data_IF_417604729262
#
_entry.id   IF_417604729262
#
_cell.length_a   1.000
_cell.length_b   1.000
_cell.length_c   1.000
_cell.angle_alpha   90.00
_cell.angle_beta   90.00
_cell.angle_gamma   90.00
#
_symmetry.space_group_name_H-M   'P 1'
#
loop_
_entity.id
_entity.type
_entity.pdbx_description
1 polymer ?
#
# COMPACT_ATOMS: atom_id res chain seq x y z
N UNK A 1 9.66 16.18 -26.52
CA UNK A 1 8.98 16.35 -25.94
C UNK A 1 8.76 18.02 -25.38
N UNK A 2 7.98 18.17 -25.48
CA UNK A 2 7.91 19.56 -24.73
C UNK A 2 7.12 19.58 -23.02
N UNK A 3 8.07 20.18 -21.90
CA UNK A 3 6.84 19.62 -20.58
C UNK A 3 5.75 20.10 -21.07
N UNK A 4 4.99 19.49 -20.71
CA UNK A 4 3.65 20.19 -19.97
C UNK A 4 3.10 20.93 -18.76
N UNK A 5 4.39 21.16 -18.00
CA UNK A 5 4.16 22.30 -17.09
C UNK A 5 4.95 23.85 -17.40
N UNK A 6 6.20 23.35 -17.91
CA UNK A 6 7.18 24.68 -17.97
C UNK A 6 7.49 24.68 -19.73
N UNK A 7 7.02 23.89 -20.99
CA UNK A 7 7.10 24.00 -22.03
C UNK A 7 8.30 23.67 -22.57
N UNK A 8 9.45 23.42 -21.62
CA UNK A 8 10.87 23.06 -21.80
C UNK A 8 10.82 21.40 -23.03
N UNK A 9 11.56 22.20 -23.67
CA UNK A 9 12.04 20.86 -24.75
C UNK A 9 12.85 19.89 -24.15
N UNK A 10 12.17 18.79 -23.73
CA UNK A 10 12.74 17.42 -23.26
C UNK A 10 13.10 16.11 -24.21
N UNK A 11 14.21 15.97 -24.02
CA UNK A 11 14.66 14.69 -24.71
C UNK A 11 13.33 13.05 -24.78
N UNK A 12 13.77 13.00 -25.97
CA UNK A 12 12.25 11.12 -25.79
C UNK A 12 12.80 10.31 -24.54
N UNK A 13 12.02 9.79 -23.90
CA UNK A 13 11.75 9.07 -22.47
C UNK A 13 12.45 9.58 -21.27
N UNK A 14 12.57 11.33 -21.36
CA UNK A 14 12.81 11.85 -20.38
C UNK A 14 11.47 11.81 -19.03
N UNK A 15 11.95 11.24 -17.85
CA UNK A 15 11.12 10.65 -16.62
C UNK A 15 10.75 11.63 -16.30
N UNK A 16 11.40 13.04 -15.86
CA UNK A 16 11.44 14.46 -14.91
C UNK A 16 11.69 15.23 -16.18
N UNK A 17 11.07 16.36 -16.22
CA UNK A 17 11.66 17.71 -16.77
C UNK A 17 12.43 18.52 -15.76
N UNK A 18 14.25 18.26 -16.78
CA UNK A 18 15.24 19.02 -16.07
C UNK A 18 15.06 20.38 -15.91
N UNK A 19 13.94 21.19 -16.29
CA UNK A 19 14.18 22.36 -15.62
C UNK A 19 13.09 23.12 -14.60
N UNK A 20 11.81 22.77 -14.59
CA UNK A 20 10.90 22.59 -13.60
C UNK A 20 10.55 21.06 -12.48
N UNK A 21 11.29 20.12 -12.66
CA UNK A 21 11.63 18.58 -11.46
C UNK A 21 10.25 17.83 -12.10
N UNK A 22 8.89 18.59 -13.09
CA UNK A 22 7.73 17.85 -13.19
C UNK A 22 7.89 16.29 -14.31
N UNK A 23 7.77 15.59 -13.46
CA UNK A 23 7.63 14.19 -14.40
C UNK A 23 6.84 13.78 -15.78
N UNK A 24 7.22 13.20 -16.54
CA UNK A 24 6.98 12.90 -17.78
C UNK A 24 5.68 11.60 -17.91
N UNK A 25 4.96 12.52 -18.61
CA UNK A 25 4.26 10.73 -19.23
C UNK A 25 5.14 9.76 -19.57
N UNK A 26 5.20 8.83 -19.04
CA UNK A 26 5.92 7.79 -19.88
C UNK A 26 4.88 6.74 -20.50
N UNK A 27 5.09 6.48 -21.82
CA UNK A 27 4.65 5.21 -22.68
C UNK A 27 4.13 4.16 -21.52
N UNK A 28 3.40 3.77 -21.28
CA UNK A 28 2.98 2.34 -20.98
C UNK A 28 3.58 1.15 -21.24
N UNK A 29 3.56 -0.19 -20.73
CA UNK A 29 4.09 -1.40 -21.80
C UNK A 29 3.51 -1.62 -22.89
N UNK A 30 3.80 -1.83 -24.18
CA UNK A 30 3.16 -2.01 -25.50
C UNK A 30 2.27 -2.69 -25.12
N UNK A 31 0.71 -2.36 -25.72
CA UNK A 31 -0.50 -2.92 -25.67
C UNK A 31 -1.14 -2.91 -24.25
N UNK A 32 -0.81 -2.16 -23.20
CA UNK A 32 -2.05 -2.19 -22.72
C UNK A 32 -2.73 -0.29 -22.75
N UNK A 33 -4.00 -0.32 -22.92
CA UNK A 33 -5.39 0.61 -23.23
C UNK A 33 -4.50 1.38 -22.37
N UNK A 34 -4.52 2.94 -22.81
CA UNK A 34 -4.47 3.74 -21.79
C UNK A 34 -5.42 3.85 -20.79
N UNK A 35 -5.29 4.38 -19.29
CA UNK A 35 -5.65 4.72 -18.26
C UNK A 35 -7.35 5.34 -18.35
N UNK A 36 -8.41 5.08 -17.91
CA UNK A 36 -9.73 5.41 -17.84
C UNK A 36 -9.92 5.99 -17.01
N UNK A 37 -10.45 7.57 -16.72
CA UNK A 37 -10.36 8.08 -15.44
C UNK A 37 -11.85 6.85 -14.72
N UNK A 38 -11.47 7.32 -13.59
CA UNK A 38 -12.57 6.70 -12.35
C UNK A 38 -13.92 6.92 -12.34
N UNK A 39 -13.91 8.57 -12.37
CA UNK A 39 -14.55 9.97 -12.46
C UNK A 39 -15.15 10.51 -13.51
N UNK A 40 -15.84 10.67 -13.80
CA UNK A 40 -16.74 11.71 -14.92
C UNK A 40 -16.45 13.04 -14.40
N UNK A 41 -15.38 13.87 -15.10
CA UNK A 41 -15.10 15.27 -14.31
C UNK A 41 -16.22 16.44 -14.94
N UNK A 42 -16.93 16.34 -15.92
CA UNK A 42 -18.21 17.02 -16.13
C UNK A 42 -19.11 16.83 -15.91
N UNK A 43 -19.47 15.57 -15.12
CA UNK A 43 -20.50 15.57 -14.13
C UNK A 43 -20.42 16.26 -12.71
N UNK A 44 -21.01 15.10 -11.72
CA UNK A 44 -21.63 15.50 -10.25
C UNK A 44 -20.20 14.35 -10.11
N UNK A 45 -19.23 15.38 -9.73
CA UNK A 45 -18.24 13.98 -9.54
C UNK A 45 -18.53 13.81 -7.61
N UNK A 46 -18.64 14.73 -6.86
CA UNK A 46 -19.08 14.62 -5.19
C UNK A 46 -20.12 13.31 -5.36
N UNK A 47 -21.27 13.40 -6.14
CA UNK A 47 -21.87 11.97 -5.81
C UNK A 47 -21.12 10.48 -6.12
N UNK A 48 -20.35 10.85 -7.41
CA UNK A 48 -19.40 9.56 -7.87
C UNK A 48 -19.00 8.98 -6.75
N UNK A 49 -18.06 10.04 -6.09
CA UNK A 49 -16.65 9.91 -5.10
C UNK A 49 -17.90 9.30 -4.42
N UNK A 50 -18.76 9.66 -3.59
CA UNK A 50 -19.90 9.11 -2.64
C UNK A 50 -20.57 7.53 -3.00
N UNK A 51 -20.75 7.52 -3.92
CA UNK A 51 -21.32 6.23 -4.15
C UNK A 51 -20.10 5.42 -4.55
N UNK A 52 -19.06 5.63 -5.30
CA UNK A 52 -17.67 4.80 -5.35
C UNK A 52 -17.25 4.13 -3.66
N UNK A 53 -17.15 5.03 -2.87
CA UNK A 53 -16.71 5.30 -1.77
C UNK A 53 -17.10 3.69 -0.89
N UNK A 54 -18.86 3.53 -1.15
CA UNK A 54 -19.46 2.31 -0.55
C UNK A 54 -18.94 0.90 -1.05
N UNK A 55 -18.69 1.14 -2.36
CA UNK A 55 -18.09 0.52 -3.36
C UNK A 55 -17.10 -0.43 -3.00
N UNK A 56 -15.89 0.49 -2.40
CA UNK A 56 -14.69 0.64 -1.79
C UNK A 56 -14.73 -0.07 -0.38
N UNK A 57 -15.94 0.53 0.19
CA UNK A 57 -16.03 -0.09 1.54
C UNK A 57 -16.49 -1.45 1.25
N UNK A 58 -17.38 -1.93 0.87
CA UNK A 58 -17.92 -3.40 0.62
C UNK A 58 -16.52 -4.54 0.04
N UNK A 59 -15.77 -3.83 -0.93
CA UNK A 59 -14.66 -4.28 -1.72
C UNK A 59 -13.10 -4.39 -0.40
N UNK A 60 -13.23 -3.58 0.46
CA UNK A 60 -12.80 -3.74 1.55
C UNK A 60 -12.83 -4.79 2.45
N UNK A 61 -14.19 -4.98 2.83
CA UNK A 61 -14.63 -6.00 4.10
C UNK A 61 -14.75 -7.16 3.31
N UNK A 62 -14.90 -7.27 1.64
CA UNK A 62 -14.80 -9.02 1.38
C UNK A 62 -13.49 -9.51 1.09
N UNK A 63 -12.54 -8.64 0.65
CA UNK A 63 -11.12 -8.65 0.92
C UNK A 63 -10.33 -8.92 1.72
N UNK A 64 -10.76 -8.13 2.73
CA UNK A 64 -9.78 -8.05 4.06
C UNK A 64 -10.12 -8.30 5.41
N UNK A 65 -11.45 -8.75 5.19
CA UNK A 65 -12.37 -9.08 6.72
C UNK A 65 -13.32 -9.77 6.33
N UNK A 66 -14.23 -10.62 7.42
CA UNK A 66 -15.16 -10.96 6.77
C UNK A 66 -16.37 -10.65 6.37
N UNK A 67 -16.37 -10.93 5.17
CA UNK A 67 -17.71 -10.45 3.73
C UNK A 67 -19.19 -10.82 4.75
N UNK A 68 -19.14 -12.00 5.13
CA UNK A 68 -20.55 -11.78 6.01
C UNK A 68 -20.59 -10.49 6.70
N UNK A 69 -20.00 -10.03 7.60
CA UNK A 69 -19.93 -8.67 8.33
C UNK A 69 -20.42 -7.42 7.52
N UNK A 70 -20.35 -7.49 6.21
CA UNK A 70 -20.53 -6.31 5.70
C UNK A 70 -21.50 -5.26 5.93
N UNK A 71 -22.83 -6.07 6.28
CA UNK A 71 -23.97 -5.33 6.88
C UNK A 71 -23.58 -4.52 7.81
N UNK A 72 -22.90 -5.00 9.04
CA UNK A 72 -22.29 -4.44 9.84
C UNK A 72 -21.67 -3.10 9.89
N UNK A 73 -20.92 -3.11 8.84
CA UNK A 73 -20.01 -2.46 8.49
C UNK A 73 -20.64 -0.69 7.89
N UNK A 74 -21.59 -1.55 7.17
CA UNK A 74 -22.17 -0.19 6.48
C UNK A 74 -22.79 0.30 7.41
N UNK A 75 -23.86 -0.19 8.21
CA UNK A 75 -24.83 0.11 9.51
C UNK A 75 -23.98 1.15 10.36
N UNK A 76 -22.59 0.75 11.13
CA UNK A 76 -21.92 1.53 11.46
C UNK A 76 -21.45 2.65 10.47
N UNK A 77 -21.78 2.96 9.59
CA UNK A 77 -21.43 3.95 8.39
C UNK A 77 -22.54 5.03 9.29
N UNK A 78 -23.56 4.55 8.99
CA UNK A 78 -24.74 5.50 9.11
C UNK A 78 -24.40 5.91 10.78
N UNK A 79 -24.47 5.19 11.28
CA UNK A 79 -24.40 5.40 13.18
C UNK A 79 -23.51 6.11 13.64
N UNK A 80 -22.62 5.95 12.77
CA UNK A 80 -21.18 6.68 13.69
C UNK A 80 -21.47 8.43 12.82
N UNK A 81 -22.49 8.55 11.95
CA UNK A 81 -22.27 9.75 11.39
C UNK A 81 -21.09 9.91 10.28
N UNK A 82 -20.16 8.63 10.30
CA UNK A 82 -18.71 9.16 9.06
C UNK A 82 -19.29 9.13 7.75
N UNK A 83 -20.30 9.15 7.56
CA UNK A 83 -20.85 9.49 6.38
C UNK A 83 -20.74 10.70 5.67
N UNK A 84 -21.05 11.84 6.88
CA UNK A 84 -20.53 13.25 6.64
C UNK A 84 -19.30 13.52 6.81
N UNK A 85 -18.40 12.86 7.02
CA UNK A 85 -17.12 13.36 6.75
C UNK A 85 -16.67 12.43 5.15
N UNK A 86 -17.20 11.07 5.03
CA UNK A 86 -17.05 11.42 3.09
C UNK A 86 -17.78 11.63 2.27
N UNK A 87 -18.74 12.26 2.46
CA UNK A 87 -19.40 14.01 1.65
C UNK A 87 -18.54 14.39 1.70
N UNK A 88 -17.45 15.39 2.72
CA UNK A 88 -17.05 16.48 2.84
C UNK A 88 -15.52 16.69 2.31
N UNK A 89 -14.98 15.35 2.11
CA UNK A 89 -14.05 15.18 2.21
C UNK A 89 -13.65 14.43 0.55
N UNK A 90 -15.13 13.88 -0.31
CA UNK A 90 -15.52 13.96 -1.70
C UNK A 90 -15.65 15.12 -2.12
N UNK A 91 -16.24 15.97 -1.57
CA UNK A 91 -16.50 17.21 -2.18
C UNK A 91 -15.31 18.28 -2.54
N UNK A 92 -14.51 18.10 -1.31
CA UNK A 92 -12.81 18.59 -1.53
C UNK A 92 -12.13 18.27 -2.87
N UNK A 93 -12.27 16.48 -2.34
CA UNK A 93 -11.56 15.87 -3.80
C UNK A 93 -12.15 16.56 -5.20
N UNK A 94 -13.51 16.68 -5.18
CA UNK A 94 -13.89 17.17 -6.47
C UNK A 94 -13.96 18.17 -7.12
N UNK A 95 -13.81 19.08 -6.30
CA UNK A 95 -13.14 20.75 -6.66
C UNK A 95 -11.97 20.86 -6.99
N UNK A 96 -10.66 19.58 -6.18
CA UNK A 96 -9.50 20.04 -6.90
C UNK A 96 -9.37 19.10 -8.19
N UNK A 97 -10.10 18.39 -8.41
CA UNK A 97 -9.96 17.42 -9.70
C UNK A 97 -10.78 18.55 -11.00
N UNK A 98 -11.69 18.75 -10.44
CA UNK A 98 -12.77 19.81 -11.32
C UNK A 98 -11.62 21.02 -11.76
N UNK A 99 -10.94 21.83 -10.36
CA UNK A 99 -10.05 22.76 -10.90
C UNK A 99 -8.70 22.16 -12.18
N UNK A 100 -7.99 20.75 -11.92
CA UNK A 100 -7.21 20.19 -12.97
C UNK A 100 -7.51 20.31 -14.15
N UNK A 101 -9.07 20.02 -14.41
CA UNK A 101 -9.63 19.54 -15.96
C UNK A 101 -9.77 21.20 -16.46
N UNK A 102 -10.41 22.12 -15.27
CA UNK A 102 -10.31 23.22 -16.15
C UNK A 102 -9.03 24.36 -16.50
N UNK A 103 -7.35 23.58 -15.52
CA UNK A 103 -6.40 23.97 -16.20
C UNK A 103 -5.63 23.08 -17.49
N UNK A 104 -6.61 22.32 -18.15
CA UNK A 104 -5.89 21.37 -18.76
C UNK A 104 -4.72 20.22 -18.59
N UNK A 105 -4.66 19.98 -17.01
CA UNK A 105 -3.59 19.32 -16.72
C UNK A 105 -4.51 18.09 -15.65
N UNK A 106 -5.54 18.04 -15.95
CA UNK A 106 -6.33 16.80 -15.63
C UNK A 106 -5.49 15.45 -16.02
N UNK A 107 -4.70 14.07 -15.97
CA UNK A 107 -4.20 13.21 -16.52
C UNK A 107 -5.33 12.21 -15.43
N UNK A 108 -5.63 10.47 -16.37
CA UNK A 108 -6.09 9.77 -15.55
C UNK A 108 -5.99 8.81 -14.74
N UNK A 109 -3.93 9.25 -14.54
CA UNK A 109 -3.62 8.08 -13.67
C UNK A 109 -3.69 9.04 -12.47
N UNK A 110 -3.47 10.64 -12.30
CA UNK A 110 -3.02 11.35 -11.27
C UNK A 110 -5.01 11.50 -10.60
N UNK A 111 -5.82 11.55 -11.67
CA UNK A 111 -7.13 11.31 -11.15
C UNK A 111 -7.65 10.51 -10.02
N UNK A 112 -6.81 8.70 -10.72
CA UNK A 112 -6.83 7.53 -9.83
C UNK A 112 -6.26 6.80 -9.01
N UNK A 113 -4.92 7.90 -9.31
CA UNK A 113 -4.75 7.88 -7.75
C UNK A 113 -4.60 9.00 -6.77
N UNK A 114 -5.27 9.91 -7.19
CA UNK A 114 -5.76 10.78 -5.79
C UNK A 114 -7.23 10.08 -5.42
N UNK A 115 -8.09 10.11 -5.86
CA UNK A 115 -9.22 8.85 -5.46
C UNK A 115 -8.78 7.47 -4.81
N UNK A 116 -7.88 7.33 -5.42
CA UNK A 116 -7.07 5.70 -4.56
C UNK A 116 -7.14 6.04 -3.33
N UNK A 117 -6.31 7.26 -3.16
CA UNK A 117 -5.38 7.82 -1.88
C UNK A 117 -6.76 8.75 -0.83
N UNK A 118 -7.26 8.86 -1.06
CA UNK A 118 -8.43 9.30 -0.66
C UNK A 118 -9.32 8.58 -0.19
N UNK A 119 -9.81 7.14 -0.44
CA UNK A 119 -10.37 5.99 -0.26
C UNK A 119 -9.70 5.52 0.76
N UNK A 120 -8.49 5.37 0.36
CA UNK A 120 -7.53 4.25 1.30
C UNK A 120 -7.36 5.52 2.90
N UNK A 121 -7.57 6.20 2.69
CA UNK A 121 -7.20 7.12 3.99
C UNK A 121 -8.93 7.11 4.72
N UNK A 122 -9.59 7.57 4.15
CA UNK A 122 -10.62 7.33 4.68
C UNK A 122 -11.54 5.77 5.33
N UNK A 123 -10.84 4.74 4.46
CA UNK A 123 -11.20 3.64 5.13
C UNK A 123 -10.19 3.03 6.23
N UNK A 124 -9.09 3.44 6.26
CA UNK A 124 -8.20 2.82 7.30
C UNK A 124 -8.82 3.95 8.50
N UNK A 125 -8.98 4.94 8.42
CA UNK A 125 -9.79 5.74 9.56
C UNK A 125 -11.03 5.40 9.76
N UNK A 126 -11.63 5.14 9.09
CA UNK A 126 -13.17 4.67 9.67
C UNK A 126 -12.94 3.30 10.09
N UNK A 127 -12.50 1.96 9.65
CA UNK A 127 -11.76 0.91 10.19
C UNK A 127 -11.43 1.07 11.72
N UNK A 128 -10.22 1.77 11.56
CA UNK A 128 -9.50 1.71 12.75
C UNK A 128 -10.35 2.24 14.03
N UNK A 129 -11.22 3.68 14.02
CA UNK A 129 -11.65 4.09 14.87
C UNK A 129 -13.14 4.04 15.17
N UNK A 130 -13.76 3.68 14.29
CA UNK A 130 -15.15 3.36 14.52
C UNK A 130 -15.45 1.53 14.21
N UNK A 131 -15.29 0.77 13.91
CA UNK A 131 -14.96 -0.54 13.93
C UNK A 131 -14.19 -1.62 14.60
N UNK A 132 -13.79 -1.38 15.50
CA UNK A 132 -12.91 -1.49 16.62
C UNK A 132 -13.47 -3.41 17.03
N UNK A 133 -14.68 -2.97 17.25
CA UNK A 133 -15.94 -4.08 17.99
C UNK A 133 -16.13 -5.53 16.97
N UNK A 134 -16.25 -4.71 15.34
CA UNK A 134 -16.45 -5.50 14.12
C UNK A 134 -15.25 -6.21 13.70
N UNK A 135 -14.16 -5.64 13.95
CA UNK A 135 -12.78 -6.13 13.00
C UNK A 135 -12.60 -7.54 13.81
N UNK A 136 -12.08 -8.25 12.74
CA UNK A 136 -11.39 -9.63 13.39
C UNK A 136 -9.84 -9.33 14.14
N UNK A 137 -9.27 -8.78 12.95
CA UNK A 137 -8.27 -8.43 13.43
C UNK A 137 -7.78 -6.32 13.56
N UNK A 138 -7.06 -6.12 14.50
CA UNK A 138 -6.89 -4.91 14.73
C UNK A 138 -5.72 -3.77 13.75
N UNK A 139 -6.33 -2.88 13.06
CA UNK A 139 -5.08 -2.63 12.79
C UNK A 139 -4.53 -1.05 13.35
N UNK A 140 -3.60 -1.08 13.73
CA UNK A 140 -2.78 0.15 14.12
C UNK A 140 -2.60 0.97 14.04
N UNK A 141 -3.61 2.30 15.28
CA UNK A 141 -3.58 3.56 14.96
C UNK A 141 -2.61 4.38 14.47
N UNK A 142 -0.85 3.74 14.57
CA UNK A 142 -0.43 4.74 14.02
C UNK A 142 0.08 4.84 12.95
N UNK A 143 -0.64 3.30 11.55
CA UNK A 143 -0.78 3.52 10.38
C UNK A 143 -1.32 5.00 9.60
N UNK A 144 -1.95 5.64 10.54
CA UNK A 144 -2.77 6.90 10.11
C UNK A 144 -2.10 8.10 10.18
N UNK A 145 -0.69 8.23 10.93
CA UNK A 145 0.29 9.09 10.30
C UNK A 145 0.76 9.44 8.99
N UNK A 146 0.64 8.57 8.61
CA UNK A 146 1.08 8.19 6.72
C UNK A 146 0.05 8.62 5.94
N UNK A 147 -1.24 9.09 6.11
CA UNK A 147 -1.93 9.53 5.07
C UNK A 147 -1.94 10.92 5.00
N UNK A 148 -2.00 10.89 3.57
CA UNK A 148 -1.94 12.37 2.61
C UNK A 148 -0.30 12.68 2.70
N UNK A 149 0.45 11.92 2.86
CA UNK A 149 2.08 11.99 2.58
C UNK A 149 2.05 11.63 1.19
N UNK A 150 3.46 11.88 0.48
CA UNK A 150 3.76 11.58 -0.68
C UNK A 150 5.11 10.46 -0.28
N UNK A 151 5.50 9.85 -1.41
CA UNK A 151 6.47 8.85 -0.75
C UNK A 151 8.26 9.33 -0.47
N UNK A 152 8.30 10.55 -1.02
CA UNK A 152 9.53 11.28 -0.45
C UNK A 152 9.64 11.91 0.91
N UNK A 153 8.27 12.11 1.45
CA UNK A 153 7.88 12.49 2.94
C UNK A 153 7.73 11.51 3.97
N UNK A 154 8.17 10.25 3.42
CA UNK A 154 7.62 8.65 4.47
C UNK A 154 9.13 8.44 4.60
N UNK A 155 9.54 8.34 5.71
CA UNK A 155 10.64 7.73 6.26
C UNK A 155 10.11 5.99 5.96
N UNK A 156 10.06 5.04 5.37
CA UNK A 156 9.38 4.01 5.14
C UNK A 156 10.00 2.58 6.20
N UNK A 157 10.95 2.28 7.12
CA UNK A 157 11.49 1.94 8.07
C UNK A 157 10.37 2.05 8.99
N UNK A 158 9.77 3.27 9.44
CA UNK A 158 8.75 4.24 10.35
C UNK A 158 7.52 3.45 9.79
N UNK A 159 6.96 3.64 8.54
CA UNK A 159 5.86 3.24 7.81
C UNK A 159 5.76 1.60 7.94
N UNK A 160 6.90 0.96 7.74
CA UNK A 160 6.78 -0.92 7.83
C UNK A 160 6.25 -1.30 9.25
N UNK A 161 7.30 -0.31 10.31
CA UNK A 161 7.09 -0.59 11.71
C UNK A 161 5.54 -0.24 12.58
N UNK A 162 5.32 0.71 11.87
CA UNK A 162 3.99 0.58 12.18
C UNK A 162 2.55 0.08 11.66
N UNK A 163 2.82 -0.64 10.75
CA UNK A 163 2.01 -1.54 10.40
C UNK A 163 1.93 -2.54 10.56
N UNK A 164 3.40 -3.02 10.38
CA UNK A 164 3.22 -4.71 10.86
C UNK A 164 3.42 -4.41 13.01
N UNK A 165 3.35 -4.07 13.54
CA UNK A 165 3.18 -3.50 14.66
C UNK A 165 3.78 -4.86 16.26
N UNK A 166 5.03 -5.23 15.50
CA UNK A 166 5.65 -6.37 16.10
C UNK A 166 5.70 -6.84 17.58
N UNK A 167 5.26 -5.24 18.29
CA UNK A 167 4.81 -5.42 19.73
C UNK A 167 4.12 -6.07 20.23
N UNK A 168 3.07 -5.96 19.11
CA UNK A 168 1.48 -6.36 19.28
C UNK A 168 1.66 -8.00 18.42
N UNK A 169 2.01 -8.84 17.95
CA UNK A 169 2.35 -9.90 17.47
C UNK A 169 3.46 -10.73 18.17
N UNK A 170 3.01 -11.26 19.39
CA UNK A 170 3.81 -11.66 20.48
C UNK A 170 4.96 -13.22 19.66
N UNK A 171 3.92 -14.03 18.62
CA UNK A 171 4.50 -15.22 17.85
C UNK A 171 5.79 -14.77 16.86
N UNK A 172 5.98 -13.53 16.21
CA UNK A 172 6.72 -13.30 15.63
C UNK A 172 8.16 -12.86 15.80
N UNK A 173 9.43 -13.50 15.55
CA UNK A 173 10.60 -13.57 16.31
C UNK A 173 10.77 -12.17 15.32
N UNK A 174 10.63 -10.94 15.27
CA UNK A 174 11.10 -9.63 14.34
C UNK A 174 12.22 -9.26 14.97
N UNK A 175 13.69 -9.08 14.25
CA UNK A 175 14.88 -8.03 14.58
C UNK A 175 14.78 -6.97 14.06
N UNK A 176 14.42 -5.57 14.30
CA UNK A 176 14.49 -4.57 13.96
C UNK A 176 16.20 -3.88 14.17
N UNK A 177 16.93 -4.53 15.21
CA UNK A 177 18.32 -3.57 15.89
C UNK A 177 19.30 -5.17 14.76
N UNK A 178 19.80 -4.99 13.66
CA UNK A 178 20.17 -5.98 13.13
C UNK A 178 21.77 -6.23 13.84
N UNK A 179 22.69 -5.49 14.49
CA UNK A 179 23.35 -5.31 15.11
C UNK A 179 23.48 -6.01 16.58
N UNK A 180 22.54 -6.38 16.87
CA UNK A 180 22.47 -7.43 18.22
C UNK A 180 21.90 -8.73 17.73
N UNK A 181 21.55 -8.54 16.32
CA UNK A 181 21.08 -9.84 16.13
C UNK A 181 22.42 -11.02 16.11
N UNK A 182 21.77 -12.63 16.66
CA UNK A 182 23.08 -13.38 16.75
C UNK A 182 23.69 -13.39 14.97
N UNK A 183 25.25 -13.52 15.00
CA UNK A 183 25.63 -13.73 13.62
C UNK A 183 25.14 -14.80 12.87
N UNK A 184 24.98 -16.24 13.74
CA UNK A 184 24.45 -17.35 12.69
C UNK A 184 22.84 -16.94 12.38
N UNK A 185 22.49 -16.67 12.98
CA UNK A 185 21.07 -16.18 12.13
C UNK A 185 21.29 -15.46 10.97
N UNK A 186 21.68 -14.13 10.97
CA UNK A 186 22.05 -13.34 10.07
C UNK A 186 22.88 -13.82 8.72
N UNK A 187 23.86 -14.89 9.36
CA UNK A 187 24.30 -15.57 7.70
C UNK A 187 23.38 -16.79 7.44
N UNK A 188 22.57 -17.52 7.90
CA UNK A 188 21.15 -18.26 7.63
C UNK A 188 20.32 -17.53 6.68
N UNK A 189 19.80 -16.19 7.28
CA UNK A 189 19.19 -15.53 6.68
C UNK A 189 19.27 -15.08 5.41
N UNK A 190 21.01 -14.69 5.58
CA UNK A 190 22.27 -14.27 4.10
C UNK A 190 21.89 -15.44 3.56
N UNK A 191 21.43 -16.32 3.94
CA UNK A 191 22.20 -17.48 2.25
C UNK A 191 21.08 -18.19 1.96
N UNK A 192 19.82 -18.58 2.97
CA UNK A 192 18.48 -18.95 2.58
C UNK A 192 17.53 -18.35 1.81
N UNK A 193 17.33 -17.08 2.02
CA UNK A 193 16.01 -16.24 1.42
C UNK A 193 16.11 -14.65 1.69
N UNK A 194 17.15 -13.82 2.44
CA UNK A 194 17.97 -12.59 1.84
C UNK A 194 19.01 -12.35 1.40
N UNK A 195 18.87 -12.09 0.23
CA UNK A 195 20.24 -11.68 -1.03
C UNK A 195 19.72 -10.34 -1.68
N UNK A 196 19.82 -9.47 -0.60
CA UNK A 196 19.65 -7.95 -1.13
C UNK A 196 21.07 -7.56 -1.80
N UNK A 197 20.64 -6.85 -2.44
CA UNK A 197 22.22 -5.82 -3.44
C UNK A 197 23.10 -5.47 -2.50
N UNK A 198 24.47 -5.19 -2.78
CA UNK A 198 25.05 -4.73 -1.71
C UNK A 198 25.18 -3.31 -0.99
N UNK A 199 24.43 -2.91 -1.09
CA UNK A 199 24.18 -0.91 -1.06
C UNK A 199 22.80 -1.31 -0.93
N UNK A 200 21.85 -2.43 -0.72
CA UNK A 200 21.08 -2.14 -0.32
C UNK A 200 20.54 -2.60 1.72
N UNK A 201 19.92 -1.66 2.08
CA UNK A 201 19.82 -1.38 3.30
C UNK A 201 18.55 -2.61 3.98
N UNK A 202 19.15 -3.47 4.80
CA UNK A 202 18.07 -4.46 5.42
C UNK A 202 17.18 -3.11 6.62
N UNK A 203 16.14 -3.48 6.78
CA UNK A 203 15.23 -3.00 7.54
C UNK A 203 14.97 -3.77 8.64
N UNK A 204 14.58 -5.25 8.42
CA UNK A 204 14.26 -6.10 9.28
C UNK A 204 14.06 -7.39 9.09
N UNK A 205 14.32 -8.29 9.69
CA UNK A 205 14.30 -9.68 9.15
C UNK A 205 13.18 -10.55 11.11
N UNK A 206 12.66 -10.89 10.50
CA UNK A 206 11.48 -12.01 11.14
C UNK A 206 12.00 -13.13 11.06
N UNK A 207 12.29 -14.30 12.06
CA UNK A 207 12.77 -15.67 11.57
C UNK A 207 11.50 -16.43 11.84
N UNK A 208 11.05 -17.50 10.71
CA UNK A 208 9.96 -18.18 11.06
C UNK A 208 10.61 -19.99 11.14
N UNK A 209 11.73 -19.73 11.39
CA UNK A 209 11.74 -21.41 11.69
C UNK A 209 11.45 -22.19 12.63
N UNK A 210 11.23 -23.55 12.47
CA UNK A 210 10.81 -23.85 13.93
C UNK A 210 11.49 -24.45 14.87
N UNK A 211 13.40 -24.18 14.50
CA UNK A 211 13.79 -24.25 15.59
C UNK A 211 14.79 -23.01 16.06
N UNK A 212 14.33 -22.16 14.92
CA UNK A 212 14.83 -20.56 15.18
C UNK A 212 16.19 -20.34 14.38
N UNK A 213 16.36 -20.89 13.68
CA UNK A 213 17.55 -21.00 13.01
C UNK A 213 17.50 -19.80 12.04
N UNK A 214 16.64 -18.96 11.78
CA UNK A 214 16.33 -18.20 10.54
C UNK A 214 16.91 -18.72 9.48
N UNK A 215 16.79 -19.55 8.59
CA UNK A 215 16.65 -20.61 7.32
C UNK A 215 15.34 -20.25 6.69
N UNK A 216 13.90 -20.22 7.30
CA UNK A 216 13.09 -19.53 6.91
C UNK A 216 12.51 -18.35 7.62
N UNK A 217 11.78 -17.63 6.92
CA UNK A 217 11.30 -15.98 7.35
C UNK A 217 10.83 -15.24 6.05
N UNK A 218 10.95 -13.82 6.44
CA UNK A 218 10.87 -12.99 5.49
C UNK A 218 11.50 -11.69 6.50
N UNK A 219 12.02 -10.73 5.69
CA UNK A 219 12.71 -9.84 5.58
C UNK A 219 12.13 -8.88 4.97
N UNK A 220 12.58 -7.36 5.74
CA UNK A 220 11.92 -6.21 4.27
C UNK A 220 13.41 -5.40 4.30
N UNK A 221 13.95 -4.87 3.16
CA UNK A 221 14.86 -3.73 3.20
C UNK A 221 14.19 -2.40 2.43
N UNK A 222 14.76 -1.37 2.10
CA UNK A 222 14.68 -0.43 1.27
C UNK A 222 14.03 -0.41 0.02
N UNK A 223 14.15 -1.64 -0.90
CA UNK A 223 13.42 -1.95 -1.81
C UNK A 223 12.68 -3.06 -1.84
N UNK A 224 12.12 -4.20 -1.08
CA UNK A 224 11.46 -5.29 -1.51
C UNK A 224 11.39 -6.26 -0.51
N UNK A 225 10.12 -6.89 -0.03
CA UNK A 225 10.25 -7.99 0.59
C UNK A 225 10.94 -9.27 -0.21
N UNK A 226 11.64 -9.88 1.13
CA UNK A 226 12.36 -11.24 0.68
C UNK A 226 11.62 -12.17 1.66
N UNK A 227 10.87 -13.64 1.21
CA UNK A 227 10.62 -14.55 2.19
C UNK A 227 11.44 -15.97 1.44
N UNK A 228 11.24 -16.83 2.57
CA UNK A 228 11.13 -18.80 2.45
C UNK A 228 10.04 -19.15 3.18
N UNK A 229 9.11 -19.36 2.92
CA UNK A 229 8.16 -20.27 3.50
C UNK A 229 8.91 -22.11 3.76
N UNK A 230 8.44 -22.67 4.62
CA UNK A 230 8.60 -24.14 5.36
C UNK A 230 8.66 -24.83 3.64
N UNK A 231 9.72 -25.94 3.57
CA UNK A 231 9.73 -26.52 1.85
C UNK A 231 9.07 -25.88 0.26
N UNK A 232 9.43 -24.20 0.63
CA UNK A 232 9.43 -23.61 -0.47
C UNK A 232 10.76 -23.08 -0.70
N UNK A 233 11.07 -22.79 -2.26
CA UNK A 233 12.03 -21.76 -2.86
C UNK A 233 12.23 -20.33 -2.26
N UNK A 234 12.96 -19.52 -1.66
CA UNK A 234 13.29 -18.15 -1.66
C UNK A 234 12.72 -17.55 -2.38
N UNK A 235 11.63 -16.27 -2.34
CA UNK A 235 11.10 -15.23 -3.34
C UNK A 235 11.50 -14.11 -2.76
N UNK A 236 11.56 -12.50 -4.02
CA UNK A 236 11.55 -11.81 -3.53
C UNK A 236 10.48 -10.88 -4.39
N UNK A 237 9.82 -9.84 -3.71
CA UNK A 237 9.06 -8.75 -4.65
C UNK A 237 9.83 -7.54 -4.40
N UNK A 238 9.77 -6.91 -5.30
CA UNK A 238 10.87 -5.45 -5.54
C UNK A 238 9.37 -4.57 -5.46
N UNK A 239 9.63 -3.35 -4.80
CA UNK A 239 8.16 -2.60 -4.49
C UNK A 239 8.03 -1.96 -6.07
N UNK A 240 8.93 -1.88 -6.37
CA UNK A 240 8.41 -1.02 -8.19
C UNK A 240 7.87 -2.40 -8.79
N UNK A 241 7.95 -3.64 -8.29
CA UNK A 241 7.16 -4.65 -9.17
C UNK A 241 6.01 -5.33 -8.54
N UNK A 242 5.19 -4.54 -7.41
CA UNK A 242 4.34 -5.42 -6.63
C UNK A 242 3.38 -4.51 -8.28
N UNK A 243 2.50 -6.12 -8.34
CA UNK A 243 1.01 -5.77 -9.39
C UNK A 243 0.44 -6.29 -8.53
N UNK A 244 0.11 -7.49 -8.23
CA UNK A 244 -0.74 -8.22 -7.63
C UNK A 244 -0.63 -9.19 -6.21
N UNK A 245 -1.83 -8.35 -5.26
CA UNK A 245 -1.77 -8.65 -3.72
C UNK A 245 -2.60 -8.91 -3.43
N UNK A 246 -3.27 -9.93 -2.99
CA UNK A 246 -4.51 -10.95 -2.42
C UNK A 246 -4.27 -11.55 -1.07
N UNK A 247 -5.45 -11.43 -0.34
CA UNK A 247 -5.81 -12.46 0.48
C UNK A 247 -6.39 -13.93 0.29
N UNK A 248 -5.87 -14.53 0.18
CA UNK A 248 -6.77 -15.99 0.37
C UNK A 248 -6.78 -16.97 1.51
N UNK A 249 -7.84 -16.76 2.46
CA UNK A 249 -8.11 -17.01 3.74
C UNK A 249 -7.50 -16.71 4.27
N UNK A 250 -6.49 -17.20 4.89
CA UNK A 250 -5.34 -17.75 5.59
C UNK A 250 -3.82 -17.20 5.14
N UNK A 251 -3.64 -16.88 4.06
CA UNK A 251 -2.62 -16.56 3.54
C UNK A 251 -2.66 -14.98 2.60
N UNK A 252 -1.57 -14.98 2.26
CA UNK A 252 -1.10 -14.14 0.78
C UNK A 252 -0.77 -14.47 -0.53
N UNK A 253 -1.29 -13.91 -1.43
CA UNK A 253 -0.64 -14.29 -2.70
C UNK A 253 -0.10 -13.23 -2.82
N UNK A 254 1.41 -12.79 -2.84
CA UNK A 254 2.20 -11.23 -3.62
C UNK A 254 3.07 -12.33 -4.99
N UNK A 255 1.95 -11.48 -6.45
CA UNK A 255 2.66 -11.57 -7.23
C UNK A 255 2.93 -13.47 -7.86
N UNK A 256 1.44 -13.66 -7.40
CA UNK A 256 1.03 -15.11 -7.55
C UNK A 256 2.00 -16.27 -6.90
N UNK A 257 3.07 -15.75 -5.73
CA UNK A 257 3.53 -16.00 -4.78
C UNK A 257 3.22 -16.38 -3.41
N UNK A 258 2.86 -17.94 -2.88
CA UNK A 258 2.37 -17.60 -1.01
C UNK A 258 3.37 -17.16 -0.25
N UNK A 259 2.99 -16.49 0.59
CA UNK A 259 3.26 -16.15 2.00
C UNK A 259 2.70 -15.92 2.65
N UNK A 260 2.68 -16.20 3.94
CA UNK A 260 2.02 -16.45 5.17
C UNK A 260 3.33 -16.32 6.64
N UNK A 261 2.70 -15.93 7.45
CA UNK A 261 3.30 -15.58 8.84
C UNK A 261 2.31 -15.81 9.83
N UNK A 262 1.36 -15.26 10.32
CA UNK A 262 0.27 -14.80 11.00
C UNK A 262 -1.25 -14.68 10.66
N UNK A 263 -2.36 -14.81 11.09
CA UNK A 263 -4.05 -14.16 10.27
C UNK A 263 -3.71 -12.65 10.31
N UNK A 264 -3.15 -12.34 11.40
CA UNK A 264 -3.11 -10.83 11.60
C UNK A 264 -1.88 -10.32 10.97
N UNK A 265 -1.09 -10.80 11.57
CA UNK A 265 0.20 -10.26 10.21
C UNK A 265 -0.12 -9.91 8.85
N UNK A 266 -0.20 -11.44 8.14
CA UNK A 266 -1.03 -11.37 6.61
C UNK A 266 -1.37 -10.21 5.93
N UNK A 267 -2.83 -9.57 7.55
CA UNK A 267 -3.42 -8.52 6.93
C UNK A 267 -2.72 -7.55 7.16
N UNK A 268 -1.95 -7.14 7.81
CA UNK A 268 -1.32 -5.96 8.05
C UNK A 268 -0.17 -5.78 7.07
N UNK A 269 0.67 -6.85 6.63
CA UNK A 269 1.42 -7.17 5.18
C UNK A 269 0.95 -6.56 4.34
N UNK A 270 -0.29 -7.17 4.06
CA UNK A 270 -1.29 -6.75 2.86
C UNK A 270 -1.60 -5.68 3.11
N UNK A 271 -2.31 -4.94 3.60
CA UNK A 271 -2.47 -3.27 4.14
C UNK A 271 -0.69 -2.33 3.52
N UNK A 272 -0.03 -3.25 4.22
CA UNK A 272 1.52 -2.29 4.02
C UNK A 272 2.02 -2.31 2.68
N UNK A 273 2.11 -3.72 1.97
CA UNK A 273 2.20 -3.77 0.80
C UNK A 273 1.42 -2.86 -0.33
N UNK A 274 0.08 -2.71 -0.17
CA UNK A 274 -0.55 -1.98 -0.70
C UNK A 274 -0.48 -0.69 -0.57
N UNK A 275 -0.16 -0.06 0.35
CA UNK A 275 0.06 1.05 0.46
C UNK A 275 1.61 1.46 0.10
N UNK A 276 2.65 1.19 -0.04
CA UNK A 276 3.57 0.76 -0.90
C UNK A 276 3.19 1.16 -2.46
N UNK A 277 2.75 0.38 -3.10
CA UNK A 277 2.61 -0.02 -3.77
C UNK A 277 1.57 1.16 -4.73
N UNK A 278 0.64 1.72 -3.37
CA UNK A 278 0.06 3.33 -4.08
C UNK A 278 0.67 4.38 -4.14
N UNK A 279 1.54 4.51 -3.08
CA UNK A 279 2.70 5.58 -3.14
C UNK A 279 4.35 5.71 -3.89
N UNK A 280 4.41 4.55 -3.93
CA UNK A 280 5.95 4.23 -4.47
C UNK A 280 5.78 5.15 -5.96
N UNK A 281 6.89 5.75 -6.81
CA UNK A 281 6.71 6.64 -7.44
C UNK A 281 7.13 5.40 -8.61
N UNK A 282 6.04 5.60 -10.10
CA UNK A 282 6.31 4.51 -11.27
C UNK A 282 7.33 5.17 -12.49
#
# INVERSE_FOLDING_TARGET
MKCPNCQTNLPAGARFCFSCGAPQPQPGPPGEPPPKPCVDLSGNVEQQLAEQFLHALRKRVEEEHNAARFQAYSERLYESGFRDTVFRRSAQLAEELQALSRQARADARRINRSVALLFEGLLDYFVIHFCKDINEVQLPEAILKFEGLEWHEINLFDMILAHLDFEHEPEEKAYTGLLKMPVDKLKNAGKFFLFPERAERILFICDQSLLGSCKEGFAMTEKALYWKAQLQTARRAGYESLQDIRREKDWLLINGHFFHASPSLDLKMLRLLRKIRLLHPL
#
